data_IF_832539564601
#
_entry.id   IF_832539564601
#
_cell.length_a   1.000
_cell.length_b   1.000
_cell.length_c   1.000
_cell.angle_alpha   90.00
_cell.angle_beta   90.00
_cell.angle_gamma   90.00
#
_symmetry.space_group_name_H-M   'P 1'
#
loop_
_entity.id
_entity.type
_entity.pdbx_description
1 polymer ?
#
# COMPACT_ATOMS: atom_id res chain seq x y z
N UNK A 1 19.12 5.12 -2.98
CA UNK A 1 18.38 4.02 -2.09
C UNK A 1 16.79 3.94 -2.87
N UNK A 2 16.87 2.90 -3.51
CA UNK A 2 15.56 1.87 -4.06
C UNK A 2 15.36 1.14 -3.69
N UNK A 3 13.53 0.79 -3.12
CA UNK A 3 12.88 -0.26 -2.84
C UNK A 3 13.55 -1.45 -3.42
N UNK A 4 13.18 -2.38 -2.48
CA UNK A 4 13.67 -3.76 -3.29
C UNK A 4 12.22 -4.12 -4.16
N UNK A 5 11.95 -4.97 -5.18
CA UNK A 5 10.74 -5.62 -5.58
C UNK A 5 9.77 -6.41 -4.72
N UNK A 6 10.67 -7.19 -3.85
CA UNK A 6 9.98 -8.19 -2.64
C UNK A 6 9.26 -7.17 -1.69
N UNK A 7 9.51 -6.55 -0.70
CA UNK A 7 9.06 -5.68 -0.04
C UNK A 7 8.20 -4.52 -0.61
N UNK A 8 8.29 -4.26 -1.90
CA UNK A 8 7.03 -3.47 -3.24
C UNK A 8 5.96 -4.29 -2.78
N UNK A 9 5.92 -5.13 -3.38
CA UNK A 9 4.86 -6.71 -4.16
C UNK A 9 4.09 -6.25 -3.11
N UNK A 10 4.88 -6.65 -1.43
CA UNK A 10 4.10 -6.74 -0.02
C UNK A 10 3.48 -6.05 0.25
N UNK A 11 4.10 -5.03 0.27
CA UNK A 11 3.20 -3.45 0.41
C UNK A 11 1.74 -3.45 -0.16
N UNK A 12 2.03 -3.56 -1.63
CA UNK A 12 1.31 -3.18 -2.16
C UNK A 12 -0.18 -4.42 -2.32
N UNK A 13 0.40 -5.46 -1.77
CA UNK A 13 -0.38 -6.78 -1.91
C UNK A 13 -1.78 -6.61 -0.59
N UNK A 14 -0.91 -5.95 0.80
CA UNK A 14 -1.07 -6.00 2.03
C UNK A 14 -2.15 -4.87 1.31
N UNK A 15 -1.97 -3.40 1.29
CA UNK A 15 -3.10 -2.18 0.36
C UNK A 15 -3.85 -2.88 0.25
N UNK A 16 -3.91 -3.49 -0.97
CA UNK A 16 -5.37 -4.18 -1.59
C UNK A 16 -5.96 -4.93 -1.01
N UNK A 17 -5.49 -5.65 -0.25
CA UNK A 17 -5.86 -6.75 0.83
C UNK A 17 -7.06 -5.65 2.19
N UNK A 18 -6.16 -4.84 1.98
CA UNK A 18 -7.10 -3.76 3.27
C UNK A 18 -7.83 -3.22 2.71
N UNK A 19 -7.78 -2.57 1.31
CA UNK A 19 -8.90 -2.29 0.63
C UNK A 19 -10.42 -2.53 0.78
N UNK A 20 -10.19 -4.05 0.52
CA UNK A 20 -11.78 -5.04 0.39
C UNK A 20 -11.87 -4.86 1.70
N UNK A 21 -11.89 -4.51 3.09
CA UNK A 21 -12.06 -4.38 4.15
C UNK A 21 -13.22 -3.11 4.45
N UNK A 22 -12.75 -2.02 3.00
CA UNK A 22 -13.13 -0.72 3.50
C UNK A 22 -14.62 -0.84 2.29
N UNK A 23 -15.66 0.44 3.04
CA UNK A 23 -16.78 0.49 2.33
C UNK A 23 -16.86 0.88 0.90
N UNK A 24 -15.29 1.82 0.50
CA UNK A 24 -15.07 1.99 -1.33
C UNK A 24 -14.78 0.70 -1.79
N UNK A 25 -14.18 -0.34 -1.13
CA UNK A 25 -13.27 -1.37 -2.07
C UNK A 25 -14.18 -2.39 -2.09
N UNK A 26 -15.21 -2.89 -1.32
CA UNK A 26 -16.76 -3.57 -1.71
C UNK A 26 -17.30 -3.27 -2.43
N UNK A 27 -17.68 -1.41 -2.73
CA UNK A 27 -18.37 -1.08 -4.20
C UNK A 27 -18.51 -2.10 -5.17
N UNK A 28 -19.10 -2.58 -5.41
CA UNK A 28 -19.31 -3.38 -6.91
C UNK A 28 -19.21 -2.69 -7.91
N UNK A 29 -19.96 -1.20 -7.91
CA UNK A 29 -19.85 0.14 -8.76
C UNK A 29 -18.87 0.59 -9.19
N UNK A 30 -18.69 1.50 -10.08
CA UNK A 30 -18.19 2.41 -10.73
C UNK A 30 -17.95 3.52 -9.83
N UNK A 31 -17.10 4.06 -9.23
CA UNK A 31 -16.97 4.50 -8.29
C UNK A 31 -15.63 5.69 -8.27
N UNK A 32 -15.54 6.88 -7.58
CA UNK A 32 -14.40 7.62 -7.89
C UNK A 32 -13.08 7.08 -7.08
N UNK A 33 -13.23 6.24 -6.17
CA UNK A 33 -12.17 5.18 -5.55
C UNK A 33 -11.64 4.20 -6.51
N UNK A 34 -12.03 3.44 -8.05
CA UNK A 34 -11.64 2.55 -8.20
C UNK A 34 -10.42 2.95 -9.83
N UNK A 35 -9.60 2.49 -10.03
CA UNK A 35 -9.26 2.91 -11.45
C UNK A 35 -9.74 2.23 -12.23
N UNK A 36 -9.08 1.93 -13.91
CA UNK A 36 -9.68 1.41 -14.98
C UNK A 36 -9.49 -0.19 -14.92
N UNK A 37 -8.71 -0.61 -13.70
CA UNK A 37 -8.64 -2.33 -13.41
C UNK A 37 -9.64 -2.62 -12.14
N UNK A 38 -10.52 -1.75 -11.64
CA UNK A 38 -11.10 -2.26 -10.53
C UNK A 38 -10.20 -2.34 -8.94
N UNK A 39 -9.02 -2.09 -9.12
CA UNK A 39 -8.45 -1.70 -7.71
C UNK A 39 -8.84 0.14 -7.12
N UNK A 40 -8.60 -0.23 -6.07
CA UNK A 40 -8.95 0.70 -4.85
C UNK A 40 -7.61 1.73 -5.44
N UNK A 41 -7.90 3.22 -5.59
CA UNK A 41 -7.04 4.02 -5.91
C UNK A 41 -6.32 4.62 -4.10
N UNK A 42 -7.34 4.30 -3.16
CA UNK A 42 -6.68 4.35 -1.83
C UNK A 42 -5.54 3.78 -1.41
N UNK A 43 -4.58 4.37 -1.22
CA UNK A 43 -3.20 3.83 -0.60
C UNK A 43 -3.03 3.56 0.78
N UNK A 44 -4.38 3.73 1.14
CA UNK A 44 -3.98 3.41 2.43
C UNK A 44 -5.42 3.30 3.09
N UNK A 45 -5.38 1.59 3.12
CA UNK A 45 -6.92 1.60 4.08
C UNK A 45 -6.91 1.57 6.05
N UNK A 46 -5.66 1.76 6.46
CA UNK A 46 -5.23 1.36 7.99
C UNK A 46 -5.09 2.68 9.18
N UNK A 47 -5.11 1.90 10.15
CA UNK A 47 -5.26 2.81 11.27
C UNK A 47 -3.89 4.42 11.17
N UNK A 48 -4.31 5.31 11.34
CA UNK A 48 -2.98 6.29 11.88
C UNK A 48 -2.14 5.27 12.67
N UNK A 49 -2.32 4.98 13.61
CA UNK A 49 -1.01 4.06 14.60
C UNK A 49 -0.69 3.58 13.95
N UNK A 50 -1.10 2.45 12.88
CA UNK A 50 -0.25 1.55 12.73
C UNK A 50 0.70 2.07 11.32
N UNK A 51 0.38 3.07 10.63
CA UNK A 51 0.81 4.33 9.51
C UNK A 51 2.15 4.74 10.71
N UNK A 52 2.14 5.27 11.42
CA UNK A 52 3.00 5.55 12.54
C UNK A 52 4.23 4.83 13.02
N UNK A 53 3.78 3.40 13.10
CA UNK A 53 4.46 2.40 13.81
C UNK A 53 5.35 1.87 12.77
N UNK A 54 4.64 1.47 11.29
CA UNK A 54 5.51 1.28 10.51
C UNK A 54 6.63 2.32 9.38
N UNK A 55 6.27 3.18 10.01
CA UNK A 55 7.40 4.90 9.39
C UNK A 55 8.21 5.33 10.18
N UNK A 56 8.03 4.69 11.45
CA UNK A 56 8.83 5.31 12.96
C UNK A 56 10.08 4.79 12.31
N UNK A 57 10.77 3.95 11.86
CA UNK A 57 11.83 3.20 11.36
C UNK A 57 12.12 2.85 9.92
N UNK A 58 13.01 2.94 9.22
CA UNK A 58 12.96 2.12 7.86
C UNK A 58 13.82 1.02 7.86
N UNK A 59 13.56 -0.32 7.67
CA UNK A 59 13.89 -1.48 7.18
C UNK A 59 15.17 -0.92 6.54
N UNK A 60 16.71 -1.01 6.68
CA UNK A 60 17.37 -0.92 5.43
C UNK A 60 17.99 -2.28 4.75
N UNK A 61 17.15 -3.87 5.33
CA UNK A 61 17.35 -4.70 4.67
C UNK A 61 16.27 -4.34 3.68
N UNK A 62 15.24 -3.32 3.57
CA UNK A 62 13.93 -3.86 2.28
C UNK A 62 14.60 -2.57 0.77
N UNK A 63 16.13 -2.23 0.98
CA UNK A 63 16.40 -1.16 0.48
C UNK A 63 17.64 -1.50 -0.35
N UNK A 64 17.95 -0.91 -1.49
CA UNK A 64 19.09 -1.18 -1.79
C UNK A 64 19.69 0.04 -1.85
N UNK A 65 20.91 0.19 -1.52
CA UNK A 65 21.80 1.85 -1.25
C UNK A 65 22.63 1.79 -2.84
N UNK A 66 21.48 2.20 -3.47
CA UNK A 66 22.58 2.96 -5.21
C UNK A 66 23.63 3.86 -4.56
N UNK A 67 24.67 3.56 -4.87
CA UNK A 67 26.16 4.52 -4.71
C UNK A 67 25.54 5.47 -6.47
N UNK A 68 26.54 6.93 -6.52
CA UNK A 68 25.88 7.71 -7.90
C UNK A 68 27.46 7.33 -8.32
#
# INVERSE_FOLDING_TARGET
MDIRQGPFDAYNTRVDAGNLTKAWGTAKTTNWYKNRYGRASQTWPFSLLEYWRLTERADLSDYEMIQG
#
